data_IF_336555819171
#
_entry.id   IF_336555819171
#
_cell.length_a   1.000
_cell.length_b   1.000
_cell.length_c   1.000
_cell.angle_alpha   90.00
_cell.angle_beta   90.00
_cell.angle_gamma   90.00
#
_symmetry.space_group_name_H-M   'P 1'
#
loop_
_entity.id
_entity.type
_entity.pdbx_description
1 polymer ?
#
# COMPACT_ATOMS: atom_id res chain seq x y z
N UNK A 1 5.31 7.69 -14.78
CA UNK A 1 3.85 8.91 -13.66
C UNK A 1 4.58 8.49 -12.12
N UNK A 2 4.89 9.20 -11.46
CA UNK A 2 5.31 9.44 -10.42
C UNK A 2 4.20 10.08 -9.14
N UNK A 3 3.66 9.46 -7.96
CA UNK A 3 2.38 9.38 -7.06
C UNK A 3 3.56 9.43 -5.79
N UNK A 4 3.34 10.64 -5.03
CA UNK A 4 3.74 10.51 -3.35
C UNK A 4 2.55 10.63 -3.04
N UNK A 5 2.58 9.51 -1.70
CA UNK A 5 1.65 9.95 -0.95
C UNK A 5 2.08 10.72 0.72
N UNK A 6 1.19 11.71 1.10
CA UNK A 6 1.54 12.43 1.90
C UNK A 6 0.80 12.52 3.46
N UNK A 7 0.74 12.32 4.47
CA UNK A 7 0.01 11.69 5.68
C UNK A 7 -0.71 13.71 6.05
N UNK A 8 -1.60 12.83 5.81
CA UNK A 8 -3.01 14.09 6.29
C UNK A 8 -3.34 14.32 7.47
N UNK A 9 -3.87 15.61 8.10
CA UNK A 9 -4.58 15.47 9.25
C UNK A 9 -6.23 14.93 9.38
N UNK A 10 -6.33 14.84 10.75
CA UNK A 10 -7.72 13.88 11.18
C UNK A 10 -8.66 14.75 10.13
N UNK A 11 -9.86 14.21 9.34
CA UNK A 11 -11.03 15.16 8.78
C UNK A 11 -10.68 15.44 7.67
N UNK A 12 -9.35 15.78 7.00
CA UNK A 12 -8.89 16.12 5.98
C UNK A 12 -9.53 15.38 4.34
N UNK A 13 -9.96 14.49 4.44
CA UNK A 13 -10.75 13.27 3.59
C UNK A 13 -8.97 13.12 2.71
N UNK A 14 -9.25 12.42 0.99
CA UNK A 14 -8.56 12.05 0.21
C UNK A 14 -8.83 13.19 -0.84
N UNK A 15 -7.54 14.35 -0.66
CA UNK A 15 -7.26 15.29 -1.48
C UNK A 15 -6.36 14.51 -3.03
N UNK A 16 -7.01 13.77 -3.90
CA UNK A 16 -6.46 12.97 -5.27
C UNK A 16 -7.68 13.54 -6.16
N UNK A 17 -6.79 13.23 -6.93
CA UNK A 17 -7.66 12.85 -8.42
C UNK A 17 -8.33 11.59 -8.40
N UNK A 18 -9.26 11.50 -9.50
CA UNK A 18 -10.65 10.61 -9.57
C UNK A 18 -9.80 8.92 -9.26
N UNK A 19 -9.06 8.74 -10.08
CA UNK A 19 -8.70 7.24 -10.22
C UNK A 19 -7.32 6.95 -9.02
N UNK A 20 -6.53 7.37 -8.44
CA UNK A 20 -5.79 7.33 -6.88
C UNK A 20 -6.51 7.40 -6.06
N UNK A 21 -7.78 8.32 -6.07
CA UNK A 21 -9.16 8.54 -4.87
C UNK A 21 -9.66 7.61 -4.64
N UNK A 22 -10.29 6.60 -5.68
CA UNK A 22 -10.76 5.11 -5.70
C UNK A 22 -10.10 4.49 -4.68
N UNK A 23 -8.54 4.15 -5.57
CA UNK A 23 -7.82 3.27 -4.98
C UNK A 23 -7.34 3.28 -3.36
N UNK A 24 -7.45 4.53 -2.96
CA UNK A 24 -7.75 5.58 -1.74
C UNK A 24 -7.89 4.36 -0.76
N UNK A 25 -9.51 4.57 -1.14
CA UNK A 25 -10.55 4.28 -0.72
C UNK A 25 -10.85 2.76 -0.31
N UNK A 26 -10.46 2.48 -0.89
CA UNK A 26 -10.39 0.67 -1.44
C UNK A 26 -9.05 0.17 -0.58
N UNK A 27 -8.38 0.58 -0.21
CA UNK A 27 -7.15 0.41 0.59
C UNK A 27 -7.41 1.37 2.13
N UNK A 28 -8.41 1.71 2.08
CA UNK A 28 -8.61 1.62 3.87
C UNK A 28 -8.52 3.25 3.83
N UNK A 29 -7.68 3.97 3.16
CA UNK A 29 -7.17 5.41 3.50
C UNK A 29 -8.10 6.23 3.95
N UNK A 30 -8.08 7.05 4.59
CA UNK A 30 -9.25 8.52 5.17
C UNK A 30 -8.57 9.73 5.19
N UNK A 31 -7.42 9.56 5.21
CA UNK A 31 -7.02 11.03 4.93
C UNK A 31 -5.26 10.87 4.23
N UNK A 32 -5.09 11.73 3.06
CA UNK A 32 -4.17 11.50 2.32
C UNK A 32 -4.04 12.94 1.48
N UNK A 33 -2.70 13.70 1.71
CA UNK A 33 -2.25 14.25 0.30
C UNK A 33 -1.69 13.85 -1.30
N UNK A 34 -1.87 14.07 -2.04
CA UNK A 34 -1.46 13.16 -2.81
C UNK A 34 -1.00 14.36 -3.69
N UNK A 35 0.44 13.84 -4.30
CA UNK A 35 0.89 15.11 -5.18
C UNK A 35 1.25 13.75 -6.68
N UNK A 36 1.18 14.27 -7.97
CA UNK A 36 1.23 13.59 -8.75
C UNK A 36 2.11 14.15 -9.79
N UNK A 37 3.20 13.68 -10.63
CA UNK A 37 4.25 14.41 -11.84
C UNK A 37 4.34 13.36 -13.00
N UNK A 38 4.38 13.98 -14.17
CA UNK A 38 4.29 13.15 -15.17
C UNK A 38 3.21 13.15 -16.11
N UNK A 39 2.89 12.44 -17.00
CA UNK A 39 1.63 12.68 -17.88
C UNK A 39 0.31 11.53 -16.68
N UNK A 40 -0.79 12.41 -16.05
CA UNK A 40 -1.40 11.04 -15.45
C UNK A 40 -2.40 11.14 -16.22
N UNK A 41 -2.68 11.79 -17.41
CA UNK A 41 -3.92 11.31 -18.50
C UNK A 41 -3.91 9.39 -18.59
N UNK A 42 -2.51 8.87 -18.61
CA UNK A 42 -2.80 7.85 -19.20
C UNK A 42 -2.67 6.64 -17.69
N UNK A 43 -4.59 6.71 -17.72
CA UNK A 43 -4.98 5.82 -16.39
C UNK A 43 -4.31 4.75 -16.06
N UNK A 44 -3.51 3.67 -16.77
CA UNK A 44 -3.20 2.46 -16.44
C UNK A 44 -1.82 2.86 -15.52
N UNK A 45 -0.71 3.65 -16.23
CA UNK A 45 0.55 3.81 -15.69
C UNK A 45 -0.14 4.74 -14.31
N UNK A 46 -1.14 5.63 -14.49
CA UNK A 46 -1.69 6.48 -12.97
C UNK A 46 -2.19 5.69 -12.00
N UNK A 47 -2.72 4.50 -12.54
CA UNK A 47 -3.19 3.17 -11.46
C UNK A 47 -2.33 2.56 -10.85
N UNK A 48 -1.31 2.20 -11.64
CA UNK A 48 -0.47 1.33 -10.91
C UNK A 48 1.06 2.09 -9.82
N UNK A 49 1.02 3.43 -10.47
CA UNK A 49 1.85 4.06 -9.79
C UNK A 49 1.34 4.83 -8.19
N UNK A 50 -0.07 4.71 -8.40
CA UNK A 50 -1.04 4.70 -7.08
C UNK A 50 -0.61 3.45 -6.10
N UNK A 51 -0.63 2.22 -6.23
CA UNK A 51 -0.66 1.03 -5.92
C UNK A 51 0.42 1.18 -5.88
N UNK A 52 1.35 1.16 -6.50
CA UNK A 52 3.52 1.12 -6.18
C UNK A 52 3.32 1.80 -4.53
N UNK A 53 2.89 2.99 -4.65
CA UNK A 53 3.03 3.69 -3.61
C UNK A 53 2.03 3.46 -2.58
N UNK A 54 1.20 2.96 -2.65
CA UNK A 54 0.40 1.86 -1.55
C UNK A 54 0.91 1.09 -0.66
N UNK A 55 1.71 0.02 -1.73
CA UNK A 55 2.69 -1.36 -1.02
C UNK A 55 4.19 -0.64 -0.41
N UNK A 56 4.64 0.60 -0.99
CA UNK A 56 5.73 1.04 -0.16
C UNK A 56 5.46 1.43 1.14
N UNK A 57 3.97 1.77 1.52
CA UNK A 57 3.75 1.91 3.05
C UNK A 57 4.33 1.11 4.14
N UNK A 58 3.69 -0.71 3.47
CA UNK A 58 4.51 -1.77 4.34
C UNK A 58 6.10 -2.00 4.49
N UNK A 59 7.04 -1.56 3.15
CA UNK A 59 8.05 -1.62 2.63
C UNK A 59 9.07 -0.84 3.85
N UNK A 60 7.81 0.72 3.84
CA UNK A 60 8.86 1.31 4.95
C UNK A 60 8.80 0.92 6.32
N UNK A 61 10.15 0.94 6.95
CA UNK A 61 11.06 0.38 7.98
C UNK A 61 10.51 1.63 8.81
N UNK A 62 9.57 1.66 9.77
CA UNK A 62 9.33 2.66 10.79
C UNK A 62 10.04 2.38 11.82
N UNK A 63 10.26 3.02 12.72
CA UNK A 63 11.12 3.01 14.25
C UNK A 63 10.30 1.77 15.06
N UNK A 64 9.16 1.44 15.26
CA UNK A 64 8.14 0.67 15.54
C UNK A 64 8.07 -0.94 15.33
N UNK A 65 8.89 -0.76 14.14
CA UNK A 65 9.16 -1.77 13.16
C UNK A 65 11.25 -2.30 13.61
N UNK A 66 11.37 -1.71 14.25
CA UNK A 66 13.14 -2.18 14.38
C UNK A 66 13.10 -3.01 15.25
N UNK A 67 11.72 -3.82 16.09
CA UNK A 67 12.27 -5.04 17.04
C UNK A 67 12.10 -5.84 16.62
N UNK A 68 13.37 -7.07 17.04
CA UNK A 68 13.78 -7.92 16.50
C UNK A 68 12.32 -9.18 16.17
N UNK A 69 12.42 -9.35 15.05
CA UNK A 69 10.79 -9.81 15.06
C UNK A 69 11.44 -11.70 14.52
N UNK A 70 10.74 -12.93 15.45
CA UNK A 70 11.33 -13.74 15.14
C UNK A 70 10.68 -14.93 14.08
N UNK A 71 11.08 -15.48 13.33
CA UNK A 71 11.01 -16.08 12.16
C UNK A 71 9.70 -17.39 12.58
N UNK A 72 9.09 -17.50 12.16
CA UNK A 72 8.07 -18.54 12.33
C UNK A 72 8.20 -19.67 11.07
N UNK A 73 7.95 -20.78 11.48
CA UNK A 73 8.04 -21.54 10.47
C UNK A 73 6.74 -20.98 9.41
N UNK A 74 7.37 -21.45 8.06
CA UNK A 74 6.43 -20.79 7.11
C UNK A 74 4.74 -22.04 7.36
N UNK A 75 3.24 -21.47 6.93
CA UNK A 75 2.38 -22.49 7.11
C UNK A 75 2.83 -23.70 6.60
N UNK A 76 3.49 -23.38 4.75
CA UNK A 76 3.30 -24.62 3.90
C UNK A 76 4.26 -25.68 4.48
N UNK A 77 5.58 -25.53 5.81
CA UNK A 77 5.68 -25.97 6.76
C UNK A 77 5.48 -26.79 7.75
N UNK A 78 4.46 -26.30 8.38
CA UNK A 78 3.69 -26.58 9.76
C UNK A 78 2.96 -27.80 9.04
N UNK A 79 1.87 -27.08 8.09
CA UNK A 79 1.13 -28.28 7.06
C UNK A 79 1.69 -29.12 6.81
N UNK A 80 2.42 -29.68 6.60
CA UNK A 80 2.64 -30.31 5.73
C UNK A 80 2.46 -31.66 5.66
N UNK A 81 2.12 -31.98 6.43
CA UNK A 81 0.90 -33.61 6.61
C UNK A 81 -0.59 -33.32 6.43
N UNK A 82 -0.76 -32.21 6.72
CA UNK A 82 -2.13 -32.17 6.30
C UNK A 82 -2.64 -32.07 4.71
N UNK A 83 -1.59 -31.09 3.94
CA UNK A 83 -1.37 -30.98 2.92
C UNK A 83 -0.89 -32.37 2.03
N UNK A 84 -0.52 -32.90 2.32
CA UNK A 84 0.37 -34.53 1.99
C UNK A 84 -1.42 -35.51 2.00
N UNK A 85 -2.14 -35.26 2.63
CA UNK A 85 -3.12 -36.20 2.54
C UNK A 85 -4.95 -36.10 1.95
N UNK A 86 -4.50 -34.66 1.08
CA UNK A 86 -5.89 -34.19 0.35
C UNK A 86 -4.96 -34.06 -1.31
#
# INVERSE_FOLDING_TARGET
VLVRLIPAPRGTSIVAASVPKKLLQMAGIEDCYTSARGQTATLGNFAKATYAAIAKTYAYLTPELWKETVFTKSPYQEFTDYLAEY
#
